data_IF_781526551342
#
_entry.id   IF_781526551342
#
_cell.length_a   1.000
_cell.length_b   1.000
_cell.length_c   1.000
_cell.angle_alpha   90.00
_cell.angle_beta   90.00
_cell.angle_gamma   90.00
#
_symmetry.space_group_name_H-M   'P 1'
#
loop_
_entity.id
_entity.type
_entity.pdbx_description
1 polymer ?
#
# COMPACT_ATOMS: atom_id res chain seq x y z
N UNK A 1 -46.49 1.97 -74.86
CA UNK A 1 -48.17 1.34 -74.59
C UNK A 1 -47.76 -0.19 -75.48
N UNK A 2 -46.49 -0.23 -76.04
CA UNK A 2 -46.59 -1.74 -76.80
C UNK A 2 -45.68 -2.81 -76.05
N UNK A 3 -44.82 -2.78 -74.71
CA UNK A 3 -44.56 -3.68 -74.34
C UNK A 3 -45.03 -4.36 -73.71
N UNK A 4 -46.65 -3.68 -72.91
CA UNK A 4 -47.40 -4.37 -72.09
C UNK A 4 -48.19 -5.12 -72.49
N UNK A 5 -48.79 -5.33 -73.80
CA UNK A 5 -49.49 -6.21 -74.68
C UNK A 5 -48.65 -7.86 -75.02
N UNK A 6 -47.49 -7.49 -74.99
CA UNK A 6 -46.80 -8.56 -75.50
C UNK A 6 -46.20 -9.35 -74.49
N UNK A 7 -46.80 -9.12 -73.25
CA UNK A 7 -46.28 -9.99 -71.92
C UNK A 7 -47.31 -10.68 -71.42
N UNK A 8 -48.86 -10.27 -72.04
CA UNK A 8 -49.88 -11.04 -71.59
C UNK A 8 -50.31 -11.96 -72.89
N UNK A 9 -49.66 -12.14 -74.22
CA UNK A 9 -49.80 -12.89 -74.68
C UNK A 9 -48.60 -14.55 -74.57
N UNK A 10 -47.74 -14.30 -73.67
CA UNK A 10 -46.77 -14.93 -73.44
C UNK A 10 -47.59 -16.32 -72.34
N UNK A 11 -48.56 -15.77 -72.18
CA UNK A 11 -49.76 -16.70 -70.42
C UNK A 11 -50.23 -17.66 -71.10
N UNK A 12 -50.48 -18.00 -72.36
CA UNK A 12 -51.33 -18.97 -73.10
C UNK A 12 -50.89 -19.87 -74.53
N UNK A 13 -49.43 -19.91 -74.15
CA UNK A 13 -48.87 -21.39 -74.46
C UNK A 13 -48.12 -22.21 -73.17
N UNK A 14 -49.18 -23.68 -73.07
CA UNK A 14 -48.90 -24.53 -72.04
C UNK A 14 -47.07 -25.04 -71.95
N UNK A 15 -46.52 -25.79 -71.41
CA UNK A 15 -45.50 -26.46 -71.18
C UNK A 15 -44.51 -25.76 -70.74
N UNK A 16 -43.73 -25.51 -69.83
CA UNK A 16 -43.72 -26.54 -68.49
C UNK A 16 -43.88 -25.41 -67.32
N UNK A 17 -44.83 -25.61 -66.28
CA UNK A 17 -45.08 -25.01 -65.04
C UNK A 17 -44.17 -25.13 -64.31
N UNK A 18 -43.71 -26.54 -64.26
CA UNK A 18 -42.97 -27.23 -62.67
C UNK A 18 -41.54 -27.11 -62.62
N UNK A 19 -40.64 -26.98 -63.29
CA UNK A 19 -38.73 -26.57 -63.28
C UNK A 19 -38.56 -25.33 -62.66
N UNK A 20 -39.15 -24.02 -63.52
CA UNK A 20 -39.55 -23.42 -62.09
C UNK A 20 -39.56 -22.52 -61.07
N UNK A 21 -40.66 -23.47 -60.69
CA UNK A 21 -41.07 -23.43 -59.56
C UNK A 21 -40.51 -23.96 -58.29
N UNK A 22 -39.60 -25.22 -59.48
CA UNK A 22 -38.50 -26.18 -58.06
C UNK A 22 -37.56 -25.23 -58.05
N UNK A 23 -36.59 -24.42 -58.99
CA UNK A 23 -35.64 -23.99 -58.54
C UNK A 23 -35.52 -22.48 -57.83
N UNK A 24 -36.57 -21.52 -58.15
CA UNK A 24 -37.31 -20.80 -56.84
C UNK A 24 -37.43 -21.28 -55.46
N UNK A 25 -38.20 -22.79 -55.44
CA UNK A 25 -38.23 -23.23 -54.04
C UNK A 25 -37.10 -23.92 -53.13
N UNK A 26 -36.12 -24.34 -54.71
CA UNK A 26 -34.55 -24.46 -54.02
C UNK A 26 -33.88 -23.00 -53.61
N UNK A 27 -33.94 -21.92 -54.14
CA UNK A 27 -32.98 -20.61 -53.85
C UNK A 27 -33.98 -20.27 -52.54
N UNK A 28 -35.42 -20.18 -52.16
CA UNK A 28 -36.06 -20.01 -51.10
C UNK A 28 -35.17 -21.03 -50.06
N UNK A 29 -35.14 -22.44 -50.09
CA UNK A 29 -35.11 -23.10 -49.19
C UNK A 29 -33.39 -22.96 -48.89
N UNK A 30 -32.69 -22.45 -49.70
CA UNK A 30 -30.84 -21.92 -49.80
C UNK A 30 -30.93 -20.79 -48.80
N UNK A 31 -31.68 -19.35 -49.16
CA UNK A 31 -31.67 -18.34 -48.53
C UNK A 31 -32.17 -18.72 -46.88
N UNK A 32 -33.19 -19.46 -46.89
CA UNK A 32 -33.32 -19.90 -45.63
C UNK A 32 -32.82 -20.56 -44.52
N UNK A 33 -31.96 -21.61 -44.91
CA UNK A 33 -30.46 -22.02 -44.54
C UNK A 33 -29.42 -21.38 -43.96
N UNK A 34 -29.15 -20.12 -45.02
CA UNK A 34 -28.24 -18.91 -44.80
C UNK A 34 -29.31 -17.84 -44.02
N UNK A 35 -29.75 -17.72 -43.66
CA UNK A 35 -30.88 -16.85 -42.57
C UNK A 35 -30.48 -17.77 -41.76
N UNK A 36 -31.00 -19.05 -41.05
CA UNK A 36 -30.46 -19.58 -39.93
C UNK A 36 -29.11 -19.98 -39.53
N UNK A 37 -28.16 -19.82 -40.75
CA UNK A 37 -26.79 -20.00 -40.31
C UNK A 37 -26.22 -18.38 -39.51
N UNK A 38 -26.76 -17.25 -40.08
CA UNK A 38 -26.41 -16.05 -39.87
C UNK A 38 -27.44 -16.06 -38.17
N UNK A 39 -28.30 -16.11 -37.88
CA UNK A 39 -29.03 -15.89 -37.09
C UNK A 39 -28.28 -16.80 -35.39
N UNK A 40 -27.71 -18.09 -35.94
CA UNK A 40 -26.79 -18.80 -35.10
C UNK A 40 -25.46 -17.66 -34.88
N UNK A 41 -25.19 -17.60 -35.58
CA UNK A 41 -23.76 -16.46 -35.42
C UNK A 41 -23.93 -15.54 -34.86
N UNK A 42 -25.08 -15.17 -34.81
CA UNK A 42 -25.52 -13.37 -34.25
C UNK A 42 -26.05 -13.73 -32.95
N UNK A 43 -26.75 -15.06 -32.43
CA UNK A 43 -26.72 -15.77 -31.22
C UNK A 43 -25.47 -15.68 -30.55
N UNK A 44 -24.95 -16.86 -30.64
CA UNK A 44 -23.08 -16.72 -30.34
C UNK A 44 -22.42 -15.61 -30.20
N UNK A 45 -22.01 -14.31 -31.07
CA UNK A 45 -21.53 -13.48 -31.16
C UNK A 45 -22.28 -12.53 -29.61
N UNK A 46 -23.81 -12.28 -29.57
CA UNK A 46 -23.78 -11.70 -28.73
C UNK A 46 -23.86 -12.41 -27.50
N UNK A 47 -23.76 -13.73 -27.21
CA UNK A 47 -23.60 -14.23 -25.87
C UNK A 47 -21.82 -13.89 -25.84
N UNK A 48 -21.33 -14.16 -26.67
CA UNK A 48 -19.86 -14.16 -26.35
C UNK A 48 -19.42 -12.50 -25.92
N UNK A 49 -20.39 -11.77 -26.74
CA UNK A 49 -20.12 -10.06 -26.10
C UNK A 49 -20.33 -9.95 -24.73
N UNK A 50 -21.46 -10.64 -24.32
CA UNK A 50 -22.19 -10.65 -22.76
C UNK A 50 -21.59 -11.33 -22.03
N UNK A 51 -20.69 -12.70 -22.21
CA UNK A 51 -19.70 -13.24 -21.35
C UNK A 51 -18.37 -12.43 -20.81
N UNK A 52 -17.85 -11.46 -22.41
CA UNK A 52 -16.91 -10.65 -22.60
C UNK A 52 -17.00 -9.05 -21.77
N UNK A 53 -17.97 -9.23 -21.48
CA UNK A 53 -18.64 -7.73 -21.07
C UNK A 53 -18.58 -7.94 -19.53
N UNK A 54 -19.05 -9.00 -19.07
CA UNK A 54 -19.12 -9.73 -17.62
C UNK A 54 -17.64 -9.81 -16.98
N UNK A 55 -17.10 -10.53 -17.91
CA UNK A 55 -15.45 -11.07 -17.51
C UNK A 55 -14.62 -9.25 -17.49
N UNK A 56 -14.90 -8.26 -18.23
CA UNK A 56 -14.53 -7.07 -18.09
C UNK A 56 -14.67 -6.44 -16.76
N UNK A 57 -15.69 -6.76 -16.44
CA UNK A 57 -16.69 -5.63 -15.00
C UNK A 57 -16.12 -6.56 -13.76
N UNK A 58 -15.81 -7.89 -13.90
CA UNK A 58 -14.64 -8.82 -13.08
C UNK A 58 -13.78 -8.10 -12.61
N UNK A 59 -12.94 -7.78 -14.14
CA UNK A 59 -11.40 -7.76 -13.78
C UNK A 59 -11.47 -6.15 -13.70
N UNK A 60 -12.34 -4.87 -13.82
CA UNK A 60 -12.32 -4.03 -13.09
C UNK A 60 -12.32 -3.72 -11.95
N UNK A 61 -13.07 -4.74 -10.99
CA UNK A 61 -13.61 -4.88 -9.54
C UNK A 61 -12.43 -5.38 -9.09
N UNK A 62 -11.34 -6.21 -9.62
CA UNK A 62 -10.45 -6.76 -9.08
C UNK A 62 -8.89 -6.00 -9.34
N UNK A 63 -9.41 -4.98 -10.41
CA UNK A 63 -7.86 -4.16 -10.64
C UNK A 63 -8.08 -2.72 -9.42
N UNK A 64 -9.90 -2.23 -9.18
CA UNK A 64 -10.17 -1.32 -8.38
C UNK A 64 -9.60 -2.27 -6.53
N UNK A 65 -10.07 -3.61 -6.00
CA UNK A 65 -9.36 -3.78 -5.17
C UNK A 65 -7.99 -3.85 -4.42
N UNK A 66 -7.24 -3.93 -6.14
CA UNK A 66 -5.54 -4.41 -6.25
C UNK A 66 -5.42 -2.96 -5.96
N UNK A 67 -5.49 -1.76 -6.49
CA UNK A 67 -5.21 -0.42 -6.24
C UNK A 67 -5.62 0.50 -4.88
N UNK A 68 -6.67 -0.15 -3.86
CA UNK A 68 -7.24 -0.28 -2.66
C UNK A 68 -5.93 -0.33 -1.91
N UNK A 69 -5.73 -1.55 -1.47
CA UNK A 69 -4.66 -2.48 -0.98
C UNK A 69 -3.38 -1.78 -1.27
N UNK A 70 -2.58 -1.03 -2.63
CA UNK A 70 -1.50 -1.26 -3.01
C UNK A 70 -1.51 0.70 -1.92
N UNK A 71 -3.08 1.44 -2.28
CA UNK A 71 -3.07 2.97 -1.53
C UNK A 71 -2.84 2.36 0.15
N UNK A 72 -3.35 1.62 0.65
CA UNK A 72 -3.59 1.44 1.86
C UNK A 72 -2.42 0.86 2.47
N UNK A 73 -1.53 0.21 2.10
CA UNK A 73 -0.21 -0.43 2.48
C UNK A 73 0.96 0.90 1.87
N UNK A 74 0.51 1.65 1.04
CA UNK A 74 1.48 3.28 0.45
C UNK A 74 1.42 4.03 1.92
N UNK A 75 0.38 4.15 2.69
CA UNK A 75 -0.22 4.86 3.65
C UNK A 75 0.23 4.29 4.82
N UNK A 76 0.33 3.01 5.10
CA UNK A 76 0.92 2.12 6.33
C UNK A 76 2.30 2.36 6.34
N UNK A 77 3.14 2.63 5.38
CA UNK A 77 4.68 2.63 4.68
C UNK A 77 4.75 4.65 6.00
N UNK A 78 4.03 4.99 4.65
CA UNK A 78 4.21 6.39 5.12
C UNK A 78 3.98 6.67 7.00
N UNK A 79 2.60 6.51 7.38
CA UNK A 79 2.67 6.26 8.82
C UNK A 79 3.26 5.65 9.50
N UNK A 80 4.07 4.19 9.06
CA UNK A 80 5.68 4.10 9.97
C UNK A 80 6.75 5.03 9.50
N UNK A 81 7.02 5.53 8.67
CA UNK A 81 8.23 6.38 8.18
C UNK A 81 7.96 7.59 9.46
N UNK A 82 6.54 8.06 9.08
CA UNK A 82 6.29 9.46 10.05
C UNK A 82 6.76 9.13 11.53
N UNK A 83 6.30 8.13 12.00
CA UNK A 83 6.38 7.59 13.73
C UNK A 83 7.80 7.17 13.77
N UNK A 84 9.03 6.53 12.90
CA UNK A 84 10.30 6.37 13.15
C UNK A 84 11.18 8.06 13.34
N UNK A 85 10.57 8.49 12.43
CA UNK A 85 11.15 9.82 12.28
C UNK A 85 11.07 11.29 13.69
N UNK A 86 9.39 10.83 13.91
CA UNK A 86 9.01 11.50 15.38
C UNK A 86 10.35 10.82 16.47
N UNK A 87 9.96 9.37 16.32
CA UNK A 87 11.27 8.26 17.92
C UNK A 87 12.49 9.47 17.60
N UNK A 88 13.22 9.14 16.59
CA UNK A 88 14.66 10.27 15.96
C UNK A 88 14.35 11.33 17.06
N UNK A 89 13.67 12.51 15.93
CA UNK A 89 13.67 13.67 16.48
C UNK A 89 13.09 13.64 18.56
N UNK A 90 12.47 12.47 19.04
CA UNK A 90 12.56 12.88 20.43
C UNK A 90 14.01 12.28 21.33
N UNK A 91 14.10 11.57 20.63
CA UNK A 91 15.56 10.95 21.17
C UNK A 91 16.91 11.68 21.09
N UNK A 92 16.64 12.51 20.08
CA UNK A 92 18.09 13.47 20.08
C UNK A 92 17.13 14.77 20.91
N UNK A 93 16.14 15.00 20.91
CA UNK A 93 16.11 15.95 21.92
C UNK A 93 15.75 15.74 23.31
N UNK A 94 15.62 14.28 24.18
CA UNK A 94 16.25 13.77 25.20
C UNK A 94 17.66 13.40 25.02
N UNK A 95 18.66 13.43 24.22
CA UNK A 95 19.91 13.63 24.35
C UNK A 95 20.37 14.54 24.73
N UNK A 96 20.25 16.16 23.75
CA UNK A 96 20.06 17.32 24.31
C UNK A 96 19.90 17.93 25.42
N UNK A 97 18.41 17.83 25.84
CA UNK A 97 18.20 17.57 27.16
C UNK A 97 18.65 17.17 28.11
N UNK A 98 19.86 16.06 28.55
CA UNK A 98 20.23 15.30 29.13
C UNK A 98 22.01 16.18 29.32
N UNK A 99 22.29 16.46 28.03
CA UNK A 99 23.26 17.48 28.01
C UNK A 99 23.59 18.60 28.53
N UNK A 100 22.30 19.75 28.01
CA UNK A 100 22.22 20.36 28.44
C UNK A 100 21.11 20.77 30.07
N UNK A 101 21.10 20.07 30.78
CA UNK A 101 20.33 19.48 32.11
C UNK A 101 18.84 20.21 32.06
N UNK A 102 18.38 20.19 31.40
CA UNK A 102 17.16 20.94 31.08
C UNK A 102 16.15 19.85 31.47
N UNK A 103 15.66 19.98 32.56
CA UNK A 103 15.17 18.92 33.42
C UNK A 103 13.75 18.80 33.51
N UNK A 104 13.04 20.39 32.91
CA UNK A 104 11.27 20.08 32.03
C UNK A 104 11.37 19.26 30.84
N UNK A 105 11.87 19.50 30.05
CA UNK A 105 12.59 19.17 28.69
C UNK A 105 12.55 17.41 28.89
N UNK A 106 13.25 16.70 29.53
CA UNK A 106 13.02 15.57 30.12
C UNK A 106 12.08 15.07 30.66
N UNK A 107 11.34 15.97 31.56
CA UNK A 107 10.07 15.57 32.59
C UNK A 107 9.12 15.37 31.04
N UNK A 108 8.67 16.17 29.99
CA UNK A 108 7.99 16.04 28.83
C UNK A 108 7.83 14.78 28.29
N UNK A 109 9.00 14.07 28.47
CA UNK A 109 9.67 13.26 27.31
C UNK A 109 9.87 11.66 27.94
N UNK A 110 9.72 11.67 28.78
CA UNK A 110 9.75 10.66 30.47
C UNK A 110 8.34 10.07 30.64
N UNK A 111 8.11 8.87 31.04
CA UNK A 111 7.01 8.06 31.11
C UNK A 111 6.94 8.27 32.55
N UNK A 112 5.22 8.69 33.30
CA UNK A 112 4.90 8.65 34.62
C UNK A 112 5.68 7.84 35.38
N UNK A 113 6.36 6.59 35.45
CA UNK A 113 6.97 6.29 36.11
C UNK A 113 8.43 6.58 36.53
N UNK A 114 9.38 7.41 35.69
CA UNK A 114 10.52 7.75 35.65
C UNK A 114 10.88 8.88 36.54
N UNK A 115 11.71 9.31 37.24
CA UNK A 115 11.88 10.20 38.27
C UNK A 115 13.34 10.68 37.34
N UNK A 116 13.40 12.16 37.49
CA UNK A 116 14.45 13.04 37.57
C UNK A 116 15.44 13.07 38.59
N UNK A 117 17.05 12.68 39.17
CA UNK A 117 17.35 13.34 40.21
C UNK A 117 18.31 14.62 39.67
N UNK A 118 18.04 15.18 39.93
CA UNK A 118 18.76 16.09 39.50
C UNK A 118 20.14 16.68 40.22
N UNK A 119 20.21 16.55 41.39
CA UNK A 119 21.33 17.05 41.78
C UNK A 119 22.30 15.90 41.50
N UNK A 120 22.04 14.68 40.84
CA UNK A 120 23.02 13.54 41.03
C UNK A 120 23.18 13.27 39.43
N UNK A 121 22.40 14.33 38.47
CA UNK A 121 22.58 14.30 36.94
C UNK A 121 21.96 12.67 36.41
N UNK A 122 20.98 12.38 36.97
CA UNK A 122 20.40 11.06 36.62
C UNK A 122 19.16 10.77 36.25
N UNK A 123 18.17 9.89 35.46
CA UNK A 123 17.14 9.56 35.55
C UNK A 123 17.45 7.76 35.79
N UNK A 124 16.11 7.69 37.25
CA UNK A 124 15.78 6.58 37.79
C UNK A 124 14.43 6.27 36.39
N UNK A 125 14.43 5.13 36.15
CA UNK A 125 13.05 4.19 35.74
C UNK A 125 13.15 3.38 36.87
N UNK A 126 11.48 2.66 36.30
CA UNK A 126 10.88 1.38 37.41
C UNK A 126 12.46 0.01 37.09
N UNK A 127 11.95 -0.86 38.52
CA UNK A 127 13.07 -1.71 38.79
C UNK A 127 14.36 -1.46 39.04
N UNK A 128 14.52 -0.44 39.53
CA UNK A 128 16.14 0.34 40.01
C UNK A 128 16.99 0.66 38.87
N UNK A 129 16.60 0.52 37.94
CA UNK A 129 17.32 1.00 36.60
C UNK A 129 17.72 2.40 36.90
N UNK A 130 18.95 3.07 36.91
CA UNK A 130 19.46 4.07 36.30
C UNK A 130 20.04 4.88 35.58
N UNK A 131 20.07 6.27 34.93
CA UNK A 131 20.66 6.17 33.88
C UNK A 131 21.69 7.51 34.53
N UNK A 132 22.85 7.95 33.98
CA UNK A 132 23.43 9.20 34.42
C UNK A 132 23.38 9.43 32.79
N UNK A 133 22.92 11.27 33.14
CA UNK A 133 23.04 12.17 31.90
C UNK A 133 24.25 12.01 30.85
N UNK A 134 24.04 11.62 29.91
CA UNK A 134 24.91 11.22 28.66
C UNK A 134 25.54 13.26 28.26
N UNK A 135 26.85 13.15 28.57
CA UNK A 135 27.63 14.05 28.12
C UNK A 135 28.34 14.65 26.98
N UNK A 136 28.07 14.96 25.67
CA UNK A 136 28.31 15.20 24.27
C UNK A 136 29.99 15.87 24.18
N UNK A 137 30.30 16.62 25.25
CA UNK A 137 32.22 17.01 25.27
C UNK A 137 32.56 16.38 24.74
N UNK A 138 32.95 14.98 25.22
CA UNK A 138 33.94 13.88 24.94
C UNK A 138 33.12 12.47 24.22
N UNK A 139 31.87 12.78 23.58
CA UNK A 139 31.73 11.66 23.50
C UNK A 139 30.58 11.97 21.83
N UNK A 140 30.70 11.48 20.94
CA UNK A 140 29.86 11.80 19.48
C UNK A 140 28.83 9.99 19.57
N UNK A 141 27.44 10.91 19.71
CA UNK A 141 26.64 9.92 19.06
C UNK A 141 26.15 10.16 17.52
N UNK A 142 25.92 8.97 16.85
CA UNK A 142 25.81 8.83 15.67
C UNK A 142 24.06 8.87 15.60
N UNK A 143 23.51 9.58 14.81
CA UNK A 143 22.19 9.27 14.59
C UNK A 143 21.67 7.68 14.25
N UNK A 144 20.63 7.21 15.47
CA UNK A 144 20.86 5.82 15.27
C UNK A 144 20.25 5.35 13.77
N UNK A 145 20.92 4.05 13.52
CA UNK A 145 20.95 3.43 12.69
C UNK A 145 19.48 2.87 12.30
N UNK A 146 18.73 2.37 13.01
CA UNK A 146 17.48 1.58 12.89
C UNK A 146 16.36 2.33 14.44
N UNK A 147 14.96 1.97 14.11
CA UNK A 147 14.15 2.43 14.84
C UNK A 147 13.22 1.02 14.57
N UNK A 148 12.93 0.17 16.15
CA UNK A 148 12.26 -0.70 15.43
C UNK A 148 10.40 -0.20 16.31
N UNK A 149 10.14 -0.36 15.98
CA UNK A 149 8.02 -0.52 16.37
C UNK A 149 7.65 -1.57 16.42
N UNK A 150 7.17 -1.53 17.47
CA UNK A 150 6.31 -2.63 17.48
C UNK A 150 4.80 -1.79 17.90
N UNK A 151 3.84 -2.45 18.49
CA UNK A 151 2.28 -2.05 18.56
C UNK A 151 1.99 -0.79 19.78
N UNK A 152 3.06 -0.59 20.91
CA UNK A 152 2.82 -0.35 22.48
C UNK A 152 4.62 0.22 22.71
N UNK A 153 5.71 -0.31 22.07
CA UNK A 153 6.69 -0.22 22.19
C UNK A 153 8.03 0.30 20.89
N UNK A 154 8.43 0.77 21.34
CA UNK A 154 9.36 0.96 20.41
C UNK A 154 10.91 1.26 20.98
N UNK A 155 11.78 1.05 20.07
CA UNK A 155 13.62 0.88 20.50
C UNK A 155 13.90 1.45 19.37
N UNK A 156 15.11 2.15 20.16
CA UNK A 156 16.00 3.43 19.08
C UNK A 156 17.59 3.00 19.64
N UNK A 157 17.99 2.30 18.87
CA UNK A 157 19.62 2.22 18.67
C UNK A 157 20.53 3.22 18.40
N UNK A 158 21.49 3.85 19.30
CA UNK A 158 22.33 4.70 19.03
C UNK A 158 24.03 4.26 18.95
N UNK A 159 24.66 3.98 18.40
CA UNK A 159 25.93 4.11 18.26
C UNK A 159 26.63 5.60 19.01
N UNK A 160 27.69 4.76 20.23
CA UNK A 160 28.53 6.00 20.83
C UNK A 160 30.02 5.73 20.08
N UNK A 161 30.20 6.98 20.05
CA UNK A 161 31.92 6.74 19.47
C UNK A 161 32.57 8.08 20.77
N UNK A 162 34.34 7.84 20.29
CA UNK A 162 34.84 8.83 21.18
C UNK A 162 35.98 8.86 20.48
N UNK A 163 36.12 10.44 20.60
CA UNK A 163 37.04 10.90 20.07
C UNK A 163 39.07 10.76 20.85
N UNK A 164 39.62 9.87 20.07
CA UNK A 164 40.70 9.63 21.09
C UNK A 164 41.94 9.88 19.98
N UNK A 165 42.99 10.50 19.96
CA UNK A 165 43.66 11.28 19.41
C UNK A 165 43.30 11.43 17.48
N UNK A 166 42.56 12.15 17.68
CA UNK A 166 41.70 12.48 16.01
C UNK A 166 41.13 11.38 15.20
N UNK A 167 40.96 10.32 15.91
CA UNK A 167 40.35 8.88 15.46
C UNK A 167 38.94 9.06 16.42
N UNK A 168 37.81 8.53 15.75
CA UNK A 168 36.33 8.07 16.35
C UNK A 168 36.68 6.47 16.77
N UNK A 169 36.87 5.88 17.68
CA UNK A 169 36.77 4.64 18.20
C UNK A 169 35.39 4.20 18.72
N UNK A 170 34.90 3.27 18.50
CA UNK A 170 33.37 2.58 19.01
C UNK A 170 33.65 2.37 20.84
N UNK A 171 33.24 3.52 21.29
CA UNK A 171 32.58 3.70 22.80
C UNK A 171 31.36 2.53 23.33
N UNK A 172 30.46 2.04 22.57
CA UNK A 172 29.30 1.07 23.27
C UNK A 172 27.91 1.17 21.89
N UNK A 173 27.19 0.88 22.57
CA UNK A 173 25.42 1.18 22.09
C UNK A 173 24.69 1.67 23.09
N UNK A 174 23.94 2.64 22.96
CA UNK A 174 22.71 3.32 24.19
C UNK A 174 21.46 2.96 23.25
N UNK A 175 20.69 2.07 24.25
CA UNK A 175 19.39 1.62 23.34
C UNK A 175 18.24 2.73 24.03
N UNK A 176 17.67 3.18 23.44
CA UNK A 176 16.34 4.27 24.44
C UNK A 176 15.52 3.12 24.23
N UNK A 177 14.51 2.82 25.06
CA UNK A 177 13.35 1.98 25.43
C UNK A 177 11.94 3.12 25.28
N UNK A 178 11.18 2.95 24.68
CA UNK A 178 9.71 4.01 24.27
C UNK A 178 8.19 2.98 24.93
N UNK A 179 7.32 3.58 25.11
CA UNK A 179 6.39 3.06 25.30
C UNK A 179 4.85 4.15 24.58
N UNK A 180 4.45 3.73 24.38
CA UNK A 180 2.94 4.46 24.08
C UNK A 180 1.75 4.81 24.98
N UNK A 181 2.07 5.99 25.37
CA UNK A 181 1.31 6.32 26.58
C UNK A 181 0.32 7.78 26.22
N UNK A 182 -1.11 7.16 26.56
CA UNK A 182 -2.05 8.02 26.08
C UNK A 182 -2.24 8.82 24.61
N UNK A 183 -1.42 8.44 23.61
CA UNK A 183 -1.02 8.42 22.43
C UNK A 183 0.20 9.31 21.61
N UNK A 184 1.28 9.05 23.10
CA UNK A 184 2.25 9.77 22.82
C UNK A 184 3.70 8.53 23.24
N UNK A 185 4.58 8.77 23.02
CA UNK A 185 5.21 7.72 23.09
C UNK A 185 6.27 8.29 23.92
N UNK A 186 6.80 7.70 25.14
CA UNK A 186 7.17 8.14 26.63
C UNK A 186 8.69 6.99 26.85
N UNK A 187 9.35 7.97 27.22
CA UNK A 187 10.78 7.37 27.40
C UNK A 187 10.65 6.41 28.98
N UNK A 188 10.91 4.78 28.93
CA UNK A 188 10.28 3.93 29.82
C UNK A 188 12.07 3.55 30.34
N UNK A 189 12.95 3.54 29.54
CA UNK A 189 13.86 3.04 29.61
C UNK A 189 15.40 3.60 29.04
N UNK A 190 16.59 3.34 29.40
CA UNK A 190 17.87 3.50 28.83
C UNK A 190 18.44 2.79 29.17
N UNK A 191 19.48 1.79 28.13
CA UNK A 191 19.94 0.71 28.32
C UNK A 191 21.51 0.66 27.52
N UNK A 192 22.95 0.52 28.51
CA UNK A 192 23.69 0.73 27.51
C UNK A 192 23.46 -0.62 26.86
N UNK A 193 23.89 -1.24 25.48
CA UNK A 193 23.85 -2.24 24.57
C UNK A 193 25.53 -2.54 24.98
N UNK A 194 26.08 -4.16 24.83
CA UNK A 194 27.15 -4.83 24.22
C UNK A 194 28.19 -4.58 22.87
#
# INVERSE_FOLDING_TARGET
MKKLMLLLAAASAGCAPETENSEAELEVNELQSEIDDLTAQVEELSAGRESLYEENMELKDQLLTIKQEQLDAEREQSEEQQERAALRSRTAAVITAMHEKEHESLREVLSGEAEIEEEQERIRFAEDNSFHYLSLANAHLLPPAEVILHEEEAEVEMSLYRLEEEQLTPGGTVLFLYALEEGSWKLTDIEYGQ
#
